data_IF_370052859044
#
_entry.id   IF_370052859044
#
_cell.length_a   1.000
_cell.length_b   1.000
_cell.length_c   1.000
_cell.angle_alpha   90.00
_cell.angle_beta   90.00
_cell.angle_gamma   90.00
#
_symmetry.space_group_name_H-M   'P 1'
#
loop_
_entity.id
_entity.type
_entity.pdbx_description
1 polymer ?
#
# COMPACT_ATOMS: atom_id res chain seq x y z
N UNK A 1 -13.82 0.35 -4.53
CA UNK A 1 -14.79 1.52 -5.14
C UNK A 1 -14.76 2.71 -4.53
N UNK A 2 -15.14 2.91 -3.22
CA UNK A 2 -15.39 4.32 -2.77
C UNK A 2 -14.11 4.87 -2.80
N UNK A 3 -12.68 4.49 -2.37
CA UNK A 3 -11.54 5.14 -2.46
C UNK A 3 -11.33 5.78 -3.02
N UNK A 4 -11.04 5.09 -4.69
CA UNK A 4 -10.98 5.86 -5.59
C UNK A 4 -11.63 6.62 -6.51
N UNK A 5 -13.02 6.91 -5.79
CA UNK A 5 -14.14 7.91 -6.24
C UNK A 5 -13.76 9.33 -5.48
N UNK A 6 -12.95 8.75 -3.51
CA UNK A 6 -12.96 9.92 -3.35
C UNK A 6 -11.17 10.65 -3.86
N UNK A 7 -10.29 9.93 -4.27
CA UNK A 7 -9.40 10.69 -4.73
C UNK A 7 -9.96 11.41 -6.35
N UNK A 8 -10.92 10.90 -7.79
CA UNK A 8 -11.48 11.65 -8.26
C UNK A 8 -11.87 13.10 -8.01
N UNK A 9 -12.29 13.05 -6.96
CA UNK A 9 -12.76 14.49 -6.09
C UNK A 9 -11.79 15.16 -6.18
N UNK A 10 -10.92 14.98 -4.83
CA UNK A 10 -9.79 15.52 -4.76
C UNK A 10 -8.89 15.64 -5.43
N UNK A 11 -8.60 15.47 -7.03
CA UNK A 11 -8.45 15.36 -8.37
C UNK A 11 -9.29 16.92 -8.55
N UNK A 12 -10.30 16.83 -8.72
CA UNK A 12 -11.19 17.51 -9.22
C UNK A 12 -11.14 19.36 -8.25
N UNK A 13 -10.63 18.80 -7.34
CA UNK A 13 -11.03 19.95 -6.37
C UNK A 13 -9.63 20.62 -6.66
N UNK A 14 -8.30 20.13 -6.35
CA UNK A 14 -7.12 20.83 -7.25
C UNK A 14 -7.29 21.27 -8.03
N UNK A 15 -7.60 20.98 -9.44
CA UNK A 15 -8.22 21.26 -10.77
C UNK A 15 -8.57 22.83 -10.81
N UNK A 16 -10.00 22.99 -9.92
CA UNK A 16 -10.58 24.25 -10.07
C UNK A 16 -10.32 25.02 -8.91
N UNK A 17 -8.75 24.71 -8.33
CA UNK A 17 -7.87 25.82 -7.54
C UNK A 17 -8.78 25.53 -6.20
N UNK A 18 -9.08 24.27 -5.45
CA UNK A 18 -9.63 24.51 -3.92
C UNK A 18 -8.63 22.99 -3.90
N UNK A 19 -8.34 23.19 -2.33
CA UNK A 19 -7.50 21.77 -1.89
C UNK A 19 -8.22 20.67 -1.51
N UNK A 20 -7.78 19.87 -2.43
CA UNK A 20 -7.66 18.40 -1.89
C UNK A 20 -6.69 17.29 -1.70
N UNK A 21 -7.16 16.50 -0.84
CA UNK A 21 -5.95 15.50 -0.22
C UNK A 21 -6.48 14.02 -0.09
N UNK A 22 -5.71 13.15 -1.15
CA UNK A 22 -6.16 11.69 -0.28
C UNK A 22 -5.24 11.00 -0.52
N UNK A 23 -4.89 10.37 0.82
CA UNK A 23 -4.02 10.21 1.49
C UNK A 23 -4.37 7.78 1.22
N UNK A 24 -3.41 7.02 0.60
CA UNK A 24 -3.77 5.92 0.78
C UNK A 24 -2.47 5.62 1.81
N UNK A 25 -3.14 5.27 3.04
CA UNK A 25 -2.44 4.85 4.35
C UNK A 25 -2.42 3.18 3.76
N UNK A 26 -1.16 2.52 3.89
CA UNK A 26 -1.22 1.20 4.75
C UNK A 26 -2.02 0.62 6.07
N UNK A 27 -1.53 -0.32 5.97
CA UNK A 27 -2.00 -1.10 8.01
C UNK A 27 -1.61 0.09 9.02
N UNK A 28 -2.28 0.55 9.39
CA UNK A 28 -2.33 1.38 10.92
C UNK A 28 -2.49 0.83 12.12
N UNK A 29 -1.14 1.21 13.11
CA UNK A 29 -1.54 0.64 13.93
C UNK A 29 -1.45 1.32 15.74
N UNK A 30 -1.43 0.93 16.60
CA UNK A 30 -1.20 1.83 17.87
C UNK A 30 -3.08 1.95 18.20
N UNK A 31 -3.52 2.82 17.35
CA UNK A 31 -5.57 2.49 17.16
C UNK A 31 -5.91 2.29 15.84
N UNK A 32 -7.10 1.84 16.59
CA UNK A 32 -8.13 1.54 15.57
C UNK A 32 -8.48 0.14 14.65
N UNK A 33 -9.36 0.01 13.69
CA UNK A 33 -9.64 -1.56 14.07
C UNK A 33 -8.58 -2.79 13.41
N UNK A 34 -7.56 -2.05 13.00
CA UNK A 34 -5.98 -3.31 13.07
C UNK A 34 -5.65 -3.30 14.38
N UNK A 35 -5.38 -2.10 15.10
CA UNK A 35 -5.12 -2.39 16.40
C UNK A 35 -5.88 -3.07 17.19
N UNK A 36 -7.31 -3.16 17.21
CA UNK A 36 -8.10 -4.27 18.01
C UNK A 36 -8.30 -5.43 17.39
N UNK A 37 -7.52 -6.26 16.33
CA UNK A 37 -7.04 -7.05 16.34
C UNK A 37 -5.75 -7.76 16.50
N UNK A 38 -4.81 -6.89 17.30
CA UNK A 38 -3.62 -7.57 17.91
C UNK A 38 -3.95 -8.40 18.85
N UNK A 39 -4.50 -9.81 19.28
CA UNK A 39 -4.18 -10.58 20.59
C UNK A 39 -2.42 -11.08 21.59
N UNK A 40 -1.86 -10.53 20.24
CA UNK A 40 -0.33 -11.22 21.08
C UNK A 40 1.24 -10.98 20.20
N UNK A 41 0.72 -9.26 20.64
CA UNK A 41 2.07 -8.55 20.11
C UNK A 41 3.24 -9.30 19.59
N UNK A 42 2.97 -9.33 18.15
CA UNK A 42 3.24 -10.05 17.26
C UNK A 42 3.34 -8.84 15.97
N UNK A 43 4.25 -8.65 14.86
CA UNK A 43 3.94 -7.88 14.14
C UNK A 43 3.13 -8.70 12.66
N UNK A 44 2.35 -7.86 12.62
CA UNK A 44 1.01 -8.68 11.90
C UNK A 44 1.45 -8.24 10.63
N UNK A 45 1.88 -8.83 9.88
CA UNK A 45 2.01 -8.66 8.47
C UNK A 45 0.62 -8.41 7.61
N UNK A 46 0.37 -7.50 6.95
CA UNK A 46 -1.90 -7.43 6.64
C UNK A 46 -1.19 -7.20 5.20
N UNK A 47 -1.19 -7.61 3.67
CA UNK A 47 -1.35 -7.44 2.73
C UNK A 47 0.22 -7.21 2.22
N UNK A 48 1.24 -7.66 3.16
CA UNK A 48 2.48 -7.58 2.58
C UNK A 48 2.97 -6.30 3.24
N UNK A 49 2.04 -5.42 4.09
CA UNK A 49 2.47 -4.18 4.45
C UNK A 49 2.77 -4.29 6.40
N UNK A 50 3.70 -3.65 7.07
CA UNK A 50 4.00 -3.82 8.55
C UNK A 50 2.67 -2.54 8.75
N UNK A 51 2.26 -2.46 10.02
CA UNK A 51 1.79 -2.19 10.96
C UNK A 51 2.43 -0.21 11.25
N UNK A 52 1.61 1.30 10.37
CA UNK A 52 2.24 2.05 10.76
C UNK A 52 2.04 2.65 12.01
N UNK A 53 2.81 2.93 13.22
CA UNK A 53 2.76 3.32 14.00
C UNK A 53 2.10 5.04 13.74
N UNK A 54 0.96 5.07 14.81
CA UNK A 54 0.50 6.50 15.11
C UNK A 54 1.36 7.79 14.75
N UNK A 55 2.04 7.57 15.45
CA UNK A 55 3.72 8.85 15.49
C UNK A 55 4.02 8.87 13.68
N UNK A 56 4.21 7.85 13.25
CA UNK A 56 5.14 7.90 12.09
C UNK A 56 3.84 8.55 10.65
N UNK A 57 2.56 8.05 11.02
CA UNK A 57 1.21 8.33 10.35
C UNK A 57 1.02 10.00 10.46
N UNK A 58 1.34 10.89 11.92
CA UNK A 58 1.34 11.86 12.10
C UNK A 58 1.78 13.14 11.55
N UNK A 59 3.22 12.24 11.63
CA UNK A 59 4.45 13.09 10.92
C UNK A 59 4.31 13.21 9.27
N UNK A 60 3.81 11.81 8.69
CA UNK A 60 3.77 11.97 7.52
C UNK A 60 2.41 13.03 6.80
N UNK A 61 1.47 12.85 7.91
CA UNK A 61 0.08 13.83 7.82
C UNK A 61 0.81 15.19 7.38
N UNK A 62 1.50 15.71 8.15
CA UNK A 62 2.00 17.04 7.80
C UNK A 62 2.43 17.29 6.92
N UNK A 63 3.62 16.44 6.57
CA UNK A 63 4.05 16.43 5.11
C UNK A 63 3.30 16.29 3.91
N UNK A 64 2.48 15.82 3.93
CA UNK A 64 1.69 15.48 3.34
C UNK A 64 0.53 16.38 2.76
N UNK A 65 0.50 17.75 4.15
CA UNK A 65 -0.41 18.80 4.27
C UNK A 65 -0.22 20.35 3.24
N UNK A 66 1.19 20.03 3.11
CA UNK A 66 1.61 21.39 2.58
C UNK A 66 2.93 21.11 1.07
N UNK A 67 2.02 19.82 0.19
CA UNK A 67 2.35 19.66 -1.09
C UNK A 67 1.06 19.60 -1.74
N UNK A 68 1.77 19.72 -3.14
CA UNK A 68 0.49 20.35 -4.17
C UNK A 68 0.21 18.79 -5.47
N UNK A 69 0.21 18.02 -4.40
CA UNK A 69 -0.38 16.59 -4.73
C UNK A 69 -1.77 15.88 -4.81
N UNK A 70 -2.31 15.90 -5.45
CA UNK A 70 -4.24 15.25 -4.36
C UNK A 70 -4.18 14.11 -4.17
N UNK A 71 -3.03 13.19 -4.60
CA UNK A 71 -2.83 12.10 -4.04
C UNK A 71 -1.45 11.24 -3.96
N UNK A 72 -1.67 10.96 -2.58
CA UNK A 72 -0.20 10.62 -2.35
C UNK A 72 -0.63 9.07 -1.20
N UNK A 73 0.71 8.33 -1.09
CA UNK A 73 0.26 7.11 -0.30
C UNK A 73 1.26 6.68 0.86
N UNK A 74 1.39 6.67 1.31
CA UNK A 74 2.41 6.26 3.21
C UNK A 74 2.16 4.60 3.66
N UNK A 75 3.00 3.83 3.25
CA UNK A 75 3.39 2.57 3.64
C UNK A 75 4.36 2.02 4.14
N UNK A 76 4.54 0.86 5.38
CA UNK A 76 5.53 0.19 5.67
C UNK A 76 5.79 -1.30 5.29
N UNK A 77 6.84 -1.14 4.40
CA UNK A 77 6.97 -2.72 3.42
C UNK A 77 7.38 -3.48 4.59
N UNK A 78 6.63 -4.76 4.68
CA UNK A 78 7.30 -6.03 5.42
C UNK A 78 8.25 -6.15 4.52
N UNK A 79 10.01 -6.57 5.49
CA UNK A 79 10.88 -7.57 4.74
C UNK A 79 10.24 -9.16 4.14
N UNK A 80 10.36 -8.63 2.60
CA UNK A 80 10.60 -10.49 2.33
C UNK A 80 11.26 -10.93 2.60
N UNK A 81 11.30 -11.88 3.76
CA UNK A 81 12.40 -12.87 3.49
C UNK A 81 12.75 -13.28 2.61
N UNK A 82 14.33 -13.22 2.73
CA UNK A 82 15.49 -14.00 1.36
C UNK A 82 15.35 -15.38 1.15
N UNK A 83 14.16 -15.93 0.79
CA UNK A 83 13.64 -17.41 0.70
C UNK A 83 13.57 -17.70 -0.48
N UNK A 84 13.04 -16.61 -1.65
CA UNK A 84 13.06 -16.90 -3.11
C UNK A 84 13.88 -16.70 -3.25
N UNK A 85 14.39 -17.72 -4.61
CA UNK A 85 15.54 -17.71 -5.46
C UNK A 85 15.63 -16.40 -5.91
N UNK A 86 17.06 -15.82 -5.53
CA UNK A 86 17.33 -14.47 -6.57
C UNK A 86 17.14 -14.75 -7.86
N UNK A 87 16.53 -13.89 -8.83
CA UNK A 87 16.63 -14.06 -9.67
C UNK A 87 17.60 -13.78 -10.73
N UNK A 88 18.15 -15.01 -11.78
CA UNK A 88 19.76 -15.05 -11.51
C UNK A 88 19.84 -14.20 -13.01
N UNK A 89 18.72 -14.16 -13.83
CA UNK A 89 18.45 -13.02 -14.85
C UNK A 89 17.59 -12.10 -15.08
N UNK A 90 17.55 -11.32 -15.88
CA UNK A 90 16.22 -10.05 -16.07
C UNK A 90 15.03 -10.81 -16.15
N UNK A 91 15.00 -11.70 -17.51
CA UNK A 91 13.70 -12.59 -18.10
C UNK A 91 13.19 -13.31 -16.89
N UNK A 92 13.97 -14.03 -15.87
CA UNK A 92 13.06 -14.71 -14.58
C UNK A 92 13.08 -13.63 -13.55
N UNK A 93 13.58 -12.41 -13.43
CA UNK A 93 13.22 -11.68 -12.63
C UNK A 93 11.15 -10.79 -13.51
N UNK A 94 11.38 -10.69 -14.41
CA UNK A 94 10.14 -10.28 -15.55
C UNK A 94 8.90 -11.19 -15.02
N UNK A 95 9.48 -12.59 -15.48
CA UNK A 95 8.34 -13.94 -15.27
C UNK A 95 8.33 -13.75 -14.09
N UNK A 96 8.97 -13.94 -12.66
CA UNK A 96 8.39 -14.21 -11.29
C UNK A 96 7.55 -12.43 -11.45
N UNK A 97 7.92 -11.54 -12.05
CA UNK A 97 6.84 -10.13 -11.43
C UNK A 97 5.46 -10.42 -12.39
N UNK A 98 5.54 -11.17 -13.51
CA UNK A 98 4.18 -11.75 -14.37
C UNK A 98 4.00 -12.72 -14.64
N UNK A 99 4.45 -13.82 -13.96
CA UNK A 99 4.17 -15.11 -13.96
C UNK A 99 2.77 -15.66 -12.68
N UNK A 100 2.41 -14.42 -11.92
CA UNK A 100 0.94 -14.32 -11.34
C UNK A 100 -0.18 -13.99 -12.10
N UNK A 101 0.09 -13.96 -13.14
CA UNK A 101 -1.00 -13.73 -14.00
C UNK A 101 -0.99 -15.41 -14.86
N UNK A 102 0.04 -15.60 -15.74
CA UNK A 102 -0.10 -16.50 -16.35
C UNK A 102 -0.46 -18.27 -15.82
N UNK A 103 -0.10 -17.93 -14.50
CA UNK A 103 -0.48 -19.32 -14.11
C UNK A 103 -1.75 -19.99 -13.64
N UNK A 104 -2.78 -18.52 -13.67
CA UNK A 104 -3.76 -18.93 -13.67
C UNK A 104 -4.88 -19.41 -15.19
N UNK A 105 -4.28 -19.07 -16.31
CA UNK A 105 -4.40 -19.56 -17.43
C UNK A 105 -4.03 -20.82 -18.13
N UNK A 106 -2.95 -21.54 -17.77
CA UNK A 106 -2.73 -22.90 -17.88
C UNK A 106 -2.87 -24.21 -17.07
N UNK A 107 -4.06 -23.71 -16.10
CA UNK A 107 -4.48 -25.38 -15.40
C UNK A 107 -6.23 -25.27 -15.60
N UNK A 108 -6.62 -23.99 -16.33
CA UNK A 108 -8.49 -24.49 -17.04
C UNK A 108 -8.40 -25.11 -18.27
N UNK A 109 -7.29 -25.50 -19.47
CA UNK A 109 -7.10 -26.63 -20.26
C UNK A 109 -6.44 -27.40 -20.47
N UNK A 110 -6.36 -28.51 -19.28
CA UNK A 110 -6.57 -30.14 -19.25
C UNK A 110 -7.43 -30.61 -18.66
#
# INVERSE_FOLDING_TARGET
MANSVMERICERRMKEGFHGLAIQWGAIGDVGLVADMQEDDKELVIGGTLQQEISSCLNTLELFLLQDRSIVSSMVVAEKKKGFGRATNPLEAVANIMGKFITNYYIKDS
#
